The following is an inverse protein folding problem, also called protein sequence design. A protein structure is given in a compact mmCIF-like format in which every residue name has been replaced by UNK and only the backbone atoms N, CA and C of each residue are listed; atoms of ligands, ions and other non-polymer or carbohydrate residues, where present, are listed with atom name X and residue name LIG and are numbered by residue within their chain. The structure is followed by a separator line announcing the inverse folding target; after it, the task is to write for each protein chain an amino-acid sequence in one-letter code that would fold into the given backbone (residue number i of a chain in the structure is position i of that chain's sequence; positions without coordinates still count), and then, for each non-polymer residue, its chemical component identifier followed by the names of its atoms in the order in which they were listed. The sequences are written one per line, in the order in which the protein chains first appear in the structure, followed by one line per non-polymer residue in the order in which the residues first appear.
data_IF_061299842936
#
_entry.id   IF_061299842936
#
_cell.length_a   1.000
_cell.length_b   1.000
_cell.length_c   1.000
_cell.angle_alpha   90.00
_cell.angle_beta   90.00
_cell.angle_gamma   90.00
#
_symmetry.space_group_name_H-M   'P 1'
#
loop_
_entity.id
_entity.type
_entity.pdbx_description
1 polymer ?
#
# COMPACT_ATOMS: atom_id res chain seq x y z
N UNK A 1 0.49 -8.25 0.16
CA UNK A 1 -0.35 -7.22 -0.79
C UNK A 1 -1.01 -8.03 -2.01
N UNK A 2 -0.75 -8.62 -2.80
CA UNK A 2 -0.89 -9.20 -4.12
C UNK A 2 -2.52 -9.81 -3.48
N UNK A 3 -1.72 -10.98 -2.30
CA UNK A 3 -3.53 -11.77 -1.62
C UNK A 3 -4.58 -10.73 -1.32
N UNK A 4 -4.03 -9.53 -0.42
CA UNK A 4 -5.20 -8.31 -0.30
C UNK A 4 -5.64 -7.76 -1.47
N UNK A 5 -4.91 -7.03 -2.46
CA UNK A 5 -5.60 -7.03 -3.74
C UNK A 5 -6.41 -7.60 -4.48
N UNK A 6 -5.95 -8.85 -4.86
CA UNK A 6 -6.93 -10.29 -5.17
C UNK A 6 -7.90 -10.14 -4.52
N UNK A 7 -8.22 -10.25 -3.30
CA UNK A 7 -9.55 -10.00 -2.03
C UNK A 7 -10.39 -9.16 -2.64
N UNK A 8 -9.62 -7.92 -2.82
CA UNK A 8 -10.34 -6.63 -2.67
C UNK A 8 -11.58 -6.75 -3.48
N UNK A 9 -12.26 -5.72 -3.36
CA UNK A 9 -13.97 -5.23 -3.30
C UNK A 9 -13.70 -3.96 -4.02
N UNK A 10 -12.58 -3.17 -3.76
CA UNK A 10 -12.64 -1.83 -4.18
C UNK A 10 -11.09 -0.99 -3.53
N UNK A 11 -10.71 -0.16 -4.19
CA UNK A 11 -9.91 1.12 -3.68
C UNK A 11 -10.03 2.19 -3.56
N UNK A 12 -10.90 2.31 -2.24
CA UNK A 12 -11.54 3.66 -1.79
C UNK A 12 -10.20 4.94 -2.19
N UNK A 13 -10.81 6.14 -1.87
CA UNK A 13 -9.86 7.51 -1.53
C UNK A 13 -9.79 7.46 -0.76
N UNK A 14 -10.88 7.08 0.53
CA UNK A 14 -10.60 7.36 1.87
C UNK A 14 -11.40 6.51 2.58
N UNK A 15 -10.97 6.57 3.99
CA UNK A 15 -11.79 5.56 4.91
C UNK A 15 -11.42 6.19 6.25
N UNK A 16 -12.51 6.61 7.14
CA UNK A 16 -12.19 7.68 8.21
C UNK A 16 -11.39 8.94 8.50
N UNK A 17 -10.33 8.89 9.19
CA UNK A 17 -8.97 9.64 9.20
C UNK A 17 -7.98 9.55 8.02
N UNK A 18 -8.07 8.50 7.25
CA UNK A 18 -7.21 7.78 6.04
C UNK A 18 -7.49 8.41 4.76
N UNK A 19 -6.14 8.96 4.12
CA UNK A 19 -6.78 8.96 2.70
C UNK A 19 -5.35 8.80 1.91
N UNK A 20 -6.12 7.93 0.59
CA UNK A 20 -5.04 7.34 -0.23
C UNK A 20 -4.47 8.30 -0.79
N UNK A 21 -2.83 7.76 -1.00
CA UNK A 21 -1.85 8.90 -1.72
C UNK A 21 -0.71 8.17 -1.79
N UNK A 22 0.42 8.67 -2.49
CA UNK A 22 1.73 7.49 -2.83
C UNK A 22 2.32 6.88 -1.62
N UNK A 23 1.98 7.25 -0.41
CA UNK A 23 2.84 6.50 0.58
C UNK A 23 1.47 5.91 1.28
N UNK A 24 0.23 5.97 1.36
CA UNK A 24 -0.42 5.60 1.94
C UNK A 24 -1.69 4.73 0.88
N UNK A 25 -2.38 3.26 0.80
CA UNK A 25 -2.95 2.67 -0.06
C UNK A 25 -3.91 1.94 0.89
N UNK A 26 -5.13 2.24 0.73
CA UNK A 26 -6.68 1.71 1.38
C UNK A 26 -7.35 0.59 -0.11
N UNK A 27 -7.63 -0.70 0.53
CA UNK A 27 -7.62 -1.93 0.36
C UNK A 27 -9.31 -2.06 0.69
N UNK A 28 -10.51 -1.95 0.37
CA UNK A 28 -11.57 -2.63 0.87
C UNK A 28 -11.97 -4.35 0.51
N UNK A 29 -11.80 -4.73 1.69
CA UNK A 29 -12.28 -6.39 2.02
C UNK A 29 -13.95 -6.80 2.17
N UNK A 30 -14.53 -7.58 1.91
CA UNK A 30 -15.61 -7.87 2.63
C UNK A 30 -15.75 -8.21 4.46
N UNK A 31 -14.50 -8.40 5.12
CA UNK A 31 -14.26 -8.67 6.74
C UNK A 31 -13.79 -6.72 6.89
N UNK A 32 -13.72 -5.73 6.33
CA UNK A 32 -13.38 -4.56 6.70
C UNK A 32 -12.26 -4.00 5.70
N UNK A 33 -11.33 -2.75 5.96
CA UNK A 33 -10.39 -2.35 5.11
C UNK A 33 -8.76 -2.98 5.51
N UNK A 34 -7.90 -2.51 4.49
CA UNK A 34 -6.91 -3.54 4.87
C UNK A 34 -5.80 -2.14 4.29
N UNK A 35 -5.33 -1.18 5.10
CA UNK A 35 -4.28 -0.10 5.47
C UNK A 35 -3.05 -0.34 5.08
N UNK A 36 -1.79 0.24 3.86
CA UNK A 36 -0.65 0.04 3.86
C UNK A 36 -0.44 1.13 3.96
N UNK A 37 1.11 1.65 5.10
CA UNK A 37 1.77 2.97 5.08
C UNK A 37 2.72 2.58 4.95
N UNK A 38 3.83 3.70 4.37
CA UNK A 38 5.16 3.78 3.94
C UNK A 38 5.42 4.49 5.13
N UNK A 39 5.92 4.22 6.24
CA UNK A 39 6.39 5.26 7.00
C UNK A 39 7.63 5.07 8.13
N UNK A 40 8.34 6.19 8.43
CA UNK A 40 10.21 5.74 8.66
C UNK A 40 10.83 4.33 8.27
N UNK A 41 10.78 4.28 6.95
CA UNK A 41 11.63 3.42 5.78
C UNK A 41 10.73 1.91 6.40
N UNK A 42 9.74 1.68 6.91
CA UNK A 42 8.52 0.59 7.68
C UNK A 42 7.44 1.01 6.07
N UNK A 43 7.35 -0.49 6.14
CA UNK A 43 5.99 -0.70 5.17
C UNK A 43 4.68 -1.53 6.87
N UNK A 44 3.93 -0.53 6.98
CA UNK A 44 2.82 -0.78 7.62
C UNK A 44 1.62 -1.74 7.41
N UNK A 45 0.80 -2.62 7.34
CA UNK A 45 -0.13 -3.01 7.09
C UNK A 45 -0.79 -3.30 8.63
N UNK A 46 -2.12 -2.58 8.76
CA UNK A 46 -3.38 -2.89 9.43
C UNK A 46 -4.74 -2.90 8.97
N UNK A 47 -5.17 -3.79 9.81
CA UNK A 47 -6.72 -4.22 9.50
C UNK A 47 -7.77 -2.67 10.29
N UNK A 48 -8.18 -2.23 9.47
CA UNK A 48 -9.14 -1.22 10.04
C UNK A 48 -10.55 -1.50 9.88
N UNK A 49 -11.36 -2.07 10.92
CA UNK A 49 -12.34 -1.78 11.21
C UNK A 49 -13.76 -1.52 12.15
N UNK A 50 -14.60 -1.24 12.07
CA UNK A 50 -15.55 0.07 12.85
C UNK A 50 -15.54 -0.06 14.19
N UNK A 51 -15.13 -1.02 15.03
CA UNK A 51 -14.74 -1.00 16.14
C UNK A 51 -12.99 -0.61 16.62
N UNK A 52 -12.95 0.76 16.72
CA UNK A 52 -11.74 1.18 17.53
C UNK A 52 -10.33 0.50 17.35
N UNK A 53 -9.38 0.25 16.72
CA UNK A 53 -8.13 -0.20 16.52
C UNK A 53 -8.01 -1.46 17.57
N UNK A 54 -8.46 -2.24 16.30
CA UNK A 54 -8.36 -3.74 17.35
C UNK A 54 -6.94 -3.89 17.65
N UNK A 55 -7.07 -3.47 19.38
CA UNK A 55 -5.64 -4.32 19.63
C UNK A 55 -5.04 -5.44 18.75
N UNK A 56 -3.30 -5.38 18.87
CA UNK A 56 -2.06 -6.14 18.26
C UNK A 56 -3.10 -6.92 16.71
N UNK A 57 -4.02 -6.86 16.87
CA UNK A 57 -4.49 -8.25 16.01
C UNK A 57 -3.35 -8.87 14.48
N UNK A 58 -3.38 -7.80 13.71
CA UNK A 58 -3.09 -8.16 12.48
C UNK A 58 -1.94 -6.88 11.60
N UNK A 59 -1.23 -5.95 12.86
CA UNK A 59 -0.20 -5.60 12.49
C UNK A 59 0.72 -5.71 11.82
N UNK A 60 1.10 -6.05 10.31
CA UNK A 60 2.27 -6.64 9.77
C UNK A 60 3.49 -5.49 9.58
N UNK A 61 4.58 -5.21 10.15
CA UNK A 61 5.38 -4.20 9.96
C UNK A 61 6.64 -5.37 9.41
N UNK A 62 6.92 -4.72 7.87
CA UNK A 62 8.23 -4.67 7.05
C UNK A 62 9.27 -3.80 6.83
N UNK A 63 10.52 -3.89 7.58
CA UNK A 63 11.48 -2.75 7.14
C UNK A 63 12.17 -2.82 5.80
N UNK A 64 12.14 -1.94 5.47
CA UNK A 64 12.98 -1.38 4.41
C UNK A 64 13.68 -0.74 4.06
N UNK A 65 14.51 -0.61 4.34
CA UNK A 65 15.59 0.45 5.01
C UNK A 65 16.11 0.96 3.79
N UNK A 66 15.84 2.41 3.17
CA UNK A 66 16.57 2.99 2.39
C UNK A 66 15.40 2.83 0.71
N UNK A 67 14.53 1.67 1.08
CA UNK A 67 13.64 1.25 -0.34
C UNK A 67 12.86 2.32 0.16
N UNK A 68 12.06 2.81 -1.42
CA UNK A 68 10.66 3.67 -1.55
C UNK A 68 9.79 2.63 -2.08
N UNK A 69 8.92 2.53 -1.78
CA UNK A 69 7.61 2.34 -2.13
C UNK A 69 6.41 3.31 -2.60
N UNK A 70 5.96 3.31 -3.70
CA UNK A 70 4.99 4.44 -4.00
C UNK A 70 4.06 3.80 -4.47
N UNK A 71 2.68 3.89 -4.11
CA UNK A 71 1.36 3.16 -4.26
C UNK A 71 0.34 4.46 -5.02
N UNK A 72 -0.11 4.07 -6.77
CA UNK A 72 -0.75 4.79 -7.31
C UNK A 72 -1.67 3.86 -7.69
N UNK A 73 -3.23 4.12 -6.98
CA UNK A 73 -4.22 3.83 -7.48
C UNK A 73 -4.83 3.99 -8.79
N UNK A 74 -5.18 3.41 -9.82
CA UNK A 74 -5.65 3.02 -11.21
C UNK A 74 -7.00 3.60 -11.04
N UNK A 75 -7.49 4.52 -11.65
CA UNK A 75 -9.05 4.91 -11.13
C UNK A 75 -9.76 5.09 -13.05
N UNK A 76 -11.36 4.34 -12.84
CA UNK A 76 -11.90 4.21 -14.31
C UNK A 76 -13.33 4.58 -13.37
N UNK A 77 -14.21 5.76 -14.01
CA UNK A 77 -15.51 6.04 -13.62
C UNK A 77 -15.25 6.67 -11.82
N UNK A 78 -15.76 6.00 -10.80
CA UNK A 78 -16.03 6.48 -9.48
C UNK A 78 -15.48 4.84 -9.04
N UNK A 79 -14.29 4.49 -9.24
CA UNK A 79 -13.92 3.31 -8.71
C UNK A 79 -12.12 2.89 -8.99
N UNK A 80 -11.57 2.41 -8.27
CA UNK A 80 -10.49 2.38 -8.25
C UNK A 80 -10.00 1.17 -8.88
N UNK A 81 -9.68 0.54 -10.12
CA UNK A 81 -9.47 -0.74 -11.06
C UNK A 81 -8.19 -1.58 -10.42
N UNK A 82 -7.25 -0.65 -10.50
CA UNK A 82 -5.65 -1.23 -9.97
C UNK A 82 -5.01 -0.67 -9.15
N UNK A 83 -3.94 -1.17 -8.60
CA UNK A 83 -2.70 -0.62 -8.14
C UNK A 83 -1.52 -0.88 -8.48
N UNK A 84 -0.80 0.01 -8.94
CA UNK A 84 0.61 0.42 -9.17
C UNK A 84 1.14 0.28 -8.31
N UNK A 85 2.24 -0.61 -8.15
CA UNK A 85 3.33 -0.74 -7.05
C UNK A 85 4.76 -0.41 -7.62
N UNK A 86 5.00 1.23 -7.87
CA UNK A 86 6.39 1.72 -7.77
C UNK A 86 7.62 1.66 -6.89
N UNK A 87 8.60 0.49 -6.69
CA UNK A 87 9.78 0.23 -5.77
C UNK A 87 10.70 0.84 -6.64
N UNK A 88 12.36 1.14 -5.78
CA UNK A 88 13.38 1.56 -6.18
C UNK A 88 14.16 1.10 -4.43
N UNK A 89 15.53 0.98 -4.18
CA UNK A 89 16.83 0.77 -3.12
C UNK A 89 17.17 2.53 -3.47
N UNK A 90 17.62 3.32 -2.52
CA UNK A 90 18.58 4.37 -2.79
C UNK A 90 19.40 3.70 -1.72
N UNK A 91 20.82 3.57 -2.63
CA UNK A 91 22.31 3.20 -2.26
C UNK A 91 22.90 4.40 -1.97
N UNK A 92 24.54 5.09 -1.05
CA UNK A 92 25.04 6.22 -1.06
C UNK A 92 26.35 5.46 -1.37
N UNK A 93 26.71 5.74 -2.71
CA UNK A 93 28.22 5.36 -3.32
C UNK A 93 29.24 6.50 -3.33
N UNK A 94 30.31 6.39 -2.71
CA UNK A 94 30.70 7.73 -2.20
C UNK A 94 30.23 9.23 -2.31
N UNK A 95 29.15 9.08 -1.42
CA UNK A 95 28.05 10.52 -1.21
C UNK A 95 27.30 10.77 -2.39
N UNK A 96 27.13 9.76 -3.11
CA UNK A 96 26.09 10.01 -4.10
C UNK A 96 24.94 9.20 -4.07
N UNK A 97 23.69 9.52 -4.32
CA UNK A 97 22.42 8.51 -4.08
C UNK A 97 22.06 8.49 -5.29
N UNK A 98 22.47 7.06 -5.41
CA UNK A 98 21.88 5.98 -6.27
C UNK A 98 20.63 5.45 -6.46
N UNK A 99 20.03 5.50 -7.42
CA UNK A 99 18.40 4.42 -7.67
C UNK A 99 18.96 3.35 -8.37
N UNK A 100 18.73 2.44 -7.85
CA UNK A 100 18.89 0.59 -7.84
C UNK A 100 17.53 -0.38 -8.10
N UNK A 101 17.12 -1.37 -8.83
CA UNK A 101 16.60 -1.79 -8.64
C UNK A 101 15.23 -1.38 -9.22
N UNK A 102 14.55 -0.98 -9.85
CA UNK A 102 13.73 0.73 -10.32
C UNK A 102 12.41 -0.44 -10.67
N UNK A 103 11.39 -1.30 -9.91
CA UNK A 103 10.73 -1.91 -10.58
C UNK A 103 9.25 -1.14 -10.52
N UNK A 104 7.57 -1.50 -11.31
CA UNK A 104 7.10 -1.48 -11.33
C UNK A 104 5.87 -2.55 -11.55
N UNK A 105 4.52 -3.19 -10.52
CA UNK A 105 4.07 -4.06 -10.62
C UNK A 105 3.12 -3.70 -10.55
N UNK A 106 1.67 -4.08 -11.29
CA UNK A 106 0.30 -3.38 -11.86
C UNK A 106 -0.53 -4.81 -11.15
N UNK A 107 -1.41 -4.28 -10.45
CA UNK A 107 -2.12 -5.65 -9.28
C UNK A 107 -3.46 -5.04 -9.87
N UNK A 108 -4.50 -5.66 -10.28
CA UNK A 108 -6.07 -5.51 -10.53
C UNK A 108 -7.08 -6.13 -9.67
N UNK A 109 -7.96 -5.34 -9.34
CA UNK A 109 -8.82 -5.67 -8.17
C UNK A 109 -9.83 -6.45 -8.98
N UNK A 110 -10.38 -7.70 -8.78
CA UNK A 110 -11.25 -8.82 -9.24
C UNK A 110 -10.95 -9.53 -10.40
N UNK A 111 -9.58 -9.39 -10.31
CA UNK A 111 -8.99 -10.62 -11.47
C UNK A 111 -9.13 -11.86 -11.11
N UNK A 112 -9.79 -12.85 -11.57
CA UNK A 112 -10.06 -14.08 -11.29
C UNK A 112 -10.31 -14.52 -12.87
#
# INVERSE_FOLDING_TARGET
MQQDIDKAKGLPESFDEYTTSNKLLLIEQTEGMICYQLKDDKVLRRKLTDNQQSNAGERRVWSVPHAKVEWQVWRKDRGGYAVEVKTHIKHNVQGHWEKKMANSHLYFVGAF
#
